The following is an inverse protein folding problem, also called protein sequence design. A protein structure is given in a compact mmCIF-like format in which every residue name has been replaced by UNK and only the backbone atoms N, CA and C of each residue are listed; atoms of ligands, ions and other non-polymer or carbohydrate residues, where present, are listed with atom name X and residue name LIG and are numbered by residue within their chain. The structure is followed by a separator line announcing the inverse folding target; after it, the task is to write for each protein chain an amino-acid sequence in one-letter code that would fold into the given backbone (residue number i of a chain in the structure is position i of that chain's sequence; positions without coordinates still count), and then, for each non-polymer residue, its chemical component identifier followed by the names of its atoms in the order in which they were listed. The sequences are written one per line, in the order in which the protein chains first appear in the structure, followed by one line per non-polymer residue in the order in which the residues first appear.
data_IF_703876180545
#
_entry.id   IF_703876180545
#
_cell.length_a   1.000
_cell.length_b   1.000
_cell.length_c   1.000
_cell.angle_alpha   90.00
_cell.angle_beta   90.00
_cell.angle_gamma   90.00
#
_symmetry.space_group_name_H-M   'P 1'
#
loop_
_entity.id
_entity.type
_entity.pdbx_description
1 polymer ?
#
# COMPACT_ATOMS: atom_id res chain seq x y z
N UNK A 1 -8.60 -39.26 25.85
CA UNK A 1 -7.85 -37.40 26.04
C UNK A 1 -6.71 -37.42 25.20
N UNK A 2 -5.95 -37.98 24.96
CA UNK A 2 -4.67 -38.20 24.10
C UNK A 2 -5.26 -37.56 22.58
N UNK A 3 -6.26 -38.10 22.04
CA UNK A 3 -6.65 -37.74 20.41
C UNK A 3 -7.36 -36.31 20.32
N UNK A 4 -7.49 -35.36 21.32
CA UNK A 4 -8.49 -34.38 21.37
C UNK A 4 -7.17 -33.28 21.48
N UNK A 5 -6.12 -33.68 22.29
CA UNK A 5 -4.36 -32.99 22.34
C UNK A 5 -4.16 -32.85 20.71
N UNK A 6 -3.96 -33.79 19.86
CA UNK A 6 -2.97 -33.75 18.53
C UNK A 6 -4.19 -32.85 17.89
N UNK A 7 -5.35 -33.19 17.83
CA UNK A 7 -6.13 -32.19 16.72
C UNK A 7 -6.11 -30.58 17.20
N UNK A 8 -6.43 -30.38 18.67
CA UNK A 8 -6.21 -29.25 19.14
C UNK A 8 -4.57 -28.52 18.36
N UNK A 9 -3.44 -29.33 18.38
CA UNK A 9 -1.91 -29.03 18.22
C UNK A 9 -1.77 -28.66 16.88
N UNK A 10 -2.65 -29.43 15.83
CA UNK A 10 -2.41 -29.85 14.05
C UNK A 10 -3.57 -28.24 13.65
N UNK A 11 -4.23 -28.10 14.30
CA UNK A 11 -5.46 -26.97 14.71
C UNK A 11 -4.57 -25.40 14.59
N UNK A 12 -3.89 -25.51 15.67
CA UNK A 12 -3.08 -24.44 16.07
C UNK A 12 -1.72 -24.20 15.24
N UNK A 13 -1.07 -25.73 14.63
CA UNK A 13 -0.03 -25.51 13.75
C UNK A 13 -0.40 -25.11 12.21
N UNK A 14 -1.88 -25.38 11.79
CA UNK A 14 -2.88 -25.00 10.94
C UNK A 14 -3.03 -23.22 11.01
N UNK A 15 -3.21 -22.86 12.08
CA UNK A 15 -3.53 -21.45 12.21
C UNK A 15 -2.42 -20.69 12.72
N UNK A 16 -1.07 -21.52 12.37
CA UNK A 16 0.53 -20.62 12.58
C UNK A 16 0.64 -20.70 11.26
N UNK A 17 0.52 -21.80 10.60
CA UNK A 17 0.89 -21.89 9.13
C UNK A 17 0.05 -21.02 7.96
N UNK A 18 -0.98 -21.11 8.36
CA UNK A 18 -2.37 -19.98 7.57
C UNK A 18 -2.70 -18.40 8.51
N UNK A 19 -1.80 -18.49 9.40
CA UNK A 19 -2.23 -16.47 10.52
C UNK A 19 -0.77 -15.98 10.09
N UNK A 20 -0.02 -16.11 9.73
CA UNK A 20 0.78 -15.18 9.62
C UNK A 20 2.02 -15.71 8.38
N UNK A 21 1.11 -15.74 7.46
CA UNK A 21 1.71 -15.88 5.93
C UNK A 21 1.73 -14.20 5.79
N UNK A 22 2.37 -13.03 6.18
CA UNK A 22 2.69 -12.02 6.22
C UNK A 22 3.36 -12.25 4.60
N UNK A 23 3.18 -12.54 3.78
CA UNK A 23 4.08 -12.07 2.48
C UNK A 23 4.67 -11.13 2.80
N UNK A 24 6.08 -11.35 1.83
CA UNK A 24 6.89 -10.08 2.29
C UNK A 24 6.52 -9.28 1.60
N UNK A 25 6.01 -7.86 2.27
CA UNK A 25 5.48 -6.75 1.37
C UNK A 25 6.80 -6.63 0.17
N UNK A 26 6.07 -6.14 -0.88
CA UNK A 26 7.36 -6.15 -1.73
C UNK A 26 8.24 -4.83 -1.51
N UNK A 27 9.49 -5.49 -1.51
CA UNK A 27 10.54 -4.30 -1.10
C UNK A 27 10.10 -2.93 -1.86
N UNK A 28 9.74 -1.86 -1.10
CA UNK A 28 9.92 -0.93 -1.72
C UNK A 28 11.05 -0.38 -2.51
N UNK A 29 11.86 -1.21 -2.43
CA UNK A 29 13.68 -0.89 -2.77
C UNK A 29 13.59 -1.05 -4.21
N UNK A 30 12.47 -2.28 -5.31
CA UNK A 30 12.85 -2.48 -6.39
C UNK A 30 12.25 -1.23 -7.43
N UNK A 31 12.68 0.24 -7.55
CA UNK A 31 12.27 0.77 -7.92
C UNK A 31 12.24 0.98 -9.25
N UNK A 32 11.25 0.66 -10.18
CA UNK A 32 11.73 0.43 -11.73
C UNK A 32 11.56 1.60 -12.68
N UNK A 33 12.11 1.64 -13.60
CA UNK A 33 12.11 2.78 -14.63
C UNK A 33 10.25 2.98 -14.86
N UNK A 34 10.15 4.02 -15.45
CA UNK A 34 8.12 3.92 -16.04
C UNK A 34 8.00 2.68 -16.61
N UNK A 35 8.63 3.25 -17.86
CA UNK A 35 8.52 1.87 -19.01
C UNK A 35 8.94 0.70 -18.60
N UNK A 36 9.59 0.38 -17.40
CA UNK A 36 9.65 -1.19 -16.87
C UNK A 36 8.64 -1.23 -16.36
N UNK A 37 7.84 -0.44 -15.31
CA UNK A 37 6.59 -0.20 -14.55
C UNK A 37 5.69 -0.67 -15.17
N UNK A 38 5.29 0.13 -16.34
CA UNK A 38 4.12 -0.37 -17.26
C UNK A 38 4.27 -1.83 -17.71
N UNK A 39 5.41 -2.40 -18.18
CA UNK A 39 5.74 -3.77 -18.95
C UNK A 39 5.32 -4.58 -17.49
N UNK A 40 5.77 -4.58 -16.68
CA UNK A 40 5.85 -5.60 -15.15
C UNK A 40 4.25 -5.28 -14.95
N UNK A 41 3.37 -3.98 -14.89
CA UNK A 41 2.00 -4.53 -15.21
C UNK A 41 1.47 -5.29 -15.76
N UNK A 42 1.51 -4.83 -17.07
CA UNK A 42 0.97 -5.73 -18.31
C UNK A 42 1.56 -7.00 -17.89
N UNK A 43 2.57 -7.59 -18.09
CA UNK A 43 2.95 -8.92 -17.66
C UNK A 43 2.04 -9.43 -16.65
N UNK A 44 1.96 -9.06 -15.37
CA UNK A 44 1.19 -9.44 -14.13
C UNK A 44 -0.36 -9.47 -14.64
N UNK A 45 -0.65 -8.65 -15.40
CA UNK A 45 -2.43 -9.10 -15.67
C UNK A 45 -2.06 -10.54 -16.51
N UNK A 46 -0.93 -10.48 -17.24
CA UNK A 46 -1.47 -11.86 -18.54
C UNK A 46 -1.15 -12.78 -17.49
N UNK A 47 -1.09 -13.23 -16.06
CA UNK A 47 -0.85 -14.31 -15.79
C UNK A 47 -2.03 -14.16 -14.96
N UNK A 48 -3.63 -13.76 -15.87
CA UNK A 48 -4.71 -14.60 -15.48
C UNK A 48 -5.66 -14.75 -14.30
N UNK A 49 -6.89 -14.69 -14.57
CA UNK A 49 -7.69 -15.02 -13.34
C UNK A 49 -7.88 -16.17 -12.63
N UNK A 50 -7.68 -15.55 -11.26
CA UNK A 50 -7.88 -17.31 -10.50
C UNK A 50 -9.32 -17.28 -10.12
N UNK A 51 -9.38 -18.36 -9.12
CA UNK A 51 -10.96 -18.94 -8.77
C UNK A 51 -11.08 -17.85 -7.24
N UNK A 52 -12.31 -17.59 -7.98
CA UNK A 52 -13.33 -16.66 -6.62
C UNK A 52 -13.36 -15.16 -6.02
N UNK A 53 -13.81 -14.70 -5.23
CA UNK A 53 -13.91 -12.94 -5.53
C UNK A 53 -13.58 -12.98 -3.86
N UNK A 54 -12.83 -12.04 -3.51
CA UNK A 54 -12.40 -11.48 -1.85
C UNK A 54 -12.88 -10.10 -1.79
N UNK A 55 -12.71 -9.60 -0.52
CA UNK A 55 -13.41 -8.36 -0.09
C UNK A 55 -12.00 -7.34 0.01
N UNK A 56 -11.97 -6.12 0.41
CA UNK A 56 -10.66 -5.23 0.63
C UNK A 56 -11.11 -5.54 1.76
N UNK A 57 -9.80 -5.46 2.77
CA UNK A 57 -10.22 -5.39 4.65
C UNK A 57 -8.47 -4.90 4.34
N UNK A 58 -8.99 -3.54 5.30
CA UNK A 58 -7.77 -2.43 5.90
C UNK A 58 -7.86 -3.27 7.16
N UNK A 59 -6.33 -3.32 7.69
CA UNK A 59 -5.87 -4.02 9.22
C UNK A 59 -6.98 -3.59 10.38
N UNK A 60 -7.88 -3.88 11.46
CA UNK A 60 -8.32 -3.24 12.22
C UNK A 60 -7.70 -2.73 13.46
N UNK A 61 -6.01 -2.46 13.21
CA UNK A 61 -5.62 -2.21 14.48
C UNK A 61 -4.93 -1.17 13.80
N UNK A 62 -5.09 -0.31 12.33
CA UNK A 62 -4.12 0.30 11.90
C UNK A 62 -4.51 1.97 12.53
N UNK A 63 -5.62 2.23 12.99
CA UNK A 63 -5.67 3.33 13.27
C UNK A 63 -5.67 3.80 15.00
N UNK A 64 -5.42 2.59 15.49
CA UNK A 64 -4.60 2.56 16.82
C UNK A 64 -3.07 2.63 16.94
N UNK A 65 -3.01 2.00 15.98
CA UNK A 65 -1.10 1.72 15.33
C UNK A 65 -0.74 2.96 15.54
N UNK A 66 -1.38 3.71 14.41
CA UNK A 66 -0.87 5.05 14.19
C UNK A 66 -1.16 6.09 14.86
N UNK A 67 -2.04 6.05 15.93
CA UNK A 67 -2.44 7.25 17.03
C UNK A 67 -0.92 6.96 17.83
N UNK A 68 -1.49 5.27 18.27
CA UNK A 68 0.13 5.26 19.26
C UNK A 68 1.99 6.01 19.20
N UNK A 69 1.83 5.22 17.75
CA UNK A 69 3.30 5.55 17.28
C UNK A 69 3.29 7.27 17.24
N UNK A 70 2.21 7.97 16.52
CA UNK A 70 2.36 9.01 16.20
C UNK A 70 2.92 10.04 17.52
N UNK A 71 1.72 9.46 18.77
CA UNK A 71 1.81 10.09 20.11
C UNK A 71 2.99 9.82 20.88
N UNK A 72 3.98 8.83 20.56
CA UNK A 72 5.18 8.06 20.95
C UNK A 72 6.11 9.19 20.10
N UNK A 73 5.88 9.65 18.86
CA UNK A 73 7.34 10.31 17.99
C UNK A 73 7.16 11.73 18.18
N UNK A 74 6.01 12.26 18.51
CA UNK A 74 5.37 13.99 19.50
C UNK A 74 6.08 13.99 20.53
N UNK A 75 6.47 13.01 21.54
CA UNK A 75 7.14 13.24 22.95
C UNK A 75 8.47 14.04 22.47
N UNK A 76 9.02 13.51 21.55
CA UNK A 76 10.64 14.01 21.35
C UNK A 76 10.47 15.14 20.46
N UNK A 77 11.74 15.96 20.82
CA UNK A 77 12.11 17.30 20.06
C UNK A 77 12.85 16.48 18.64
N UNK A 78 14.28 16.05 19.03
CA UNK A 78 14.58 15.95 17.85
C UNK A 78 14.04 14.26 17.26
N UNK A 79 13.73 14.39 16.00
CA UNK A 79 13.75 13.30 15.25
C UNK A 79 14.15 12.93 14.27
N UNK A 80 14.19 11.69 13.79
CA UNK A 80 14.57 11.26 12.67
C UNK A 80 13.52 11.74 11.60
N UNK A 81 14.16 12.26 10.60
CA UNK A 81 13.81 12.68 9.23
C UNK A 81 12.67 12.15 8.89
N UNK A 82 12.38 10.44 8.60
CA UNK A 82 11.03 10.16 8.39
C UNK A 82 9.99 9.80 9.49
N UNK A 83 10.71 9.98 11.01
CA UNK A 83 9.33 10.38 12.16
C UNK A 83 8.97 11.57 11.88
N UNK A 84 9.71 13.03 11.72
CA UNK A 84 9.18 14.26 11.35
C UNK A 84 8.10 14.07 10.48
N UNK A 85 7.71 13.24 8.70
CA UNK A 85 7.17 13.24 7.97
C UNK A 85 5.77 12.81 8.77
N UNK A 86 6.21 11.88 9.72
CA UNK A 86 4.80 11.12 10.08
C UNK A 86 4.10 11.80 11.27
N UNK A 87 4.94 12.60 11.68
CA UNK A 87 4.42 13.71 12.92
C UNK A 87 3.32 14.88 12.03
N UNK A 88 4.33 15.40 11.03
CA UNK A 88 3.72 16.79 10.94
C UNK A 88 2.33 16.41 10.10
N UNK A 89 2.48 15.17 9.40
CA UNK A 89 0.69 14.69 8.78
C UNK A 89 0.11 14.11 9.63
N UNK A 90 0.43 13.83 10.50
CA UNK A 90 -0.74 12.48 11.46
C UNK A 90 -1.49 12.76 11.32
N UNK A 91 -2.57 13.91 11.65
CA UNK A 91 -4.33 14.30 11.54
C UNK A 91 -4.39 14.13 10.19
N UNK A 92 -4.10 14.12 9.32
CA UNK A 92 -4.54 14.09 7.56
C UNK A 92 -4.52 12.23 7.43
N UNK A 93 -3.34 11.90 7.83
CA UNK A 93 -3.25 10.23 7.89
C UNK A 93 -4.08 9.56 8.43
N UNK A 94 -5.04 10.23 9.84
CA UNK A 94 -6.25 9.44 10.83
C UNK A 94 -7.01 9.63 9.95
N UNK A 95 -7.67 10.73 9.42
CA UNK A 95 -8.87 11.29 8.55
C UNK A 95 -8.93 10.31 7.60
N UNK A 96 -7.66 10.19 6.76
CA UNK A 96 -7.60 8.97 5.81
C UNK A 96 -8.25 7.55 5.46
N UNK A 97 -7.24 7.65 6.89
CA UNK A 97 -7.39 6.06 7.52
C UNK A 97 -8.91 5.83 7.61
N UNK A 98 -9.80 6.73 8.72
CA UNK A 98 -10.91 6.34 9.01
C UNK A 98 -11.97 6.76 7.65
N UNK A 99 -11.66 7.39 6.68
CA UNK A 99 -12.26 7.50 5.40
C UNK A 99 -12.23 6.50 4.94
N UNK A 100 -11.14 6.00 4.54
CA UNK A 100 -10.75 4.57 3.77
C UNK A 100 -11.54 3.26 4.02
N UNK A 101 -12.31 3.26 5.41
CA UNK A 101 -12.33 2.81 6.42
C UNK A 101 -14.06 2.35 6.03
N UNK A 102 -14.60 3.83 5.50
CA UNK A 102 -15.97 3.79 5.50
C UNK A 102 -16.27 3.41 3.90
N UNK A 103 -15.10 3.65 3.34
CA UNK A 103 -15.36 3.38 1.74
C UNK A 103 -15.09 2.02 1.38
N UNK A 104 -14.82 1.03 1.77
CA UNK A 104 -14.52 -0.07 1.78
C UNK A 104 -15.58 -1.18 2.40
N UNK A 105 -16.74 -0.78 3.24
CA UNK A 105 -18.07 -0.98 3.65
C UNK A 105 -18.52 -1.28 2.02
N UNK A 106 -19.12 -0.16 1.49
CA UNK A 106 -19.62 0.23 0.13
C UNK A 106 -18.82 -1.29 -0.90
N UNK A 107 -17.97 -1.39 -1.04
CA UNK A 107 -17.27 -2.39 -1.84
C UNK A 107 -17.78 -3.64 -2.00
N UNK A 108 -18.32 -4.35 -2.96
CA UNK A 108 -18.70 -5.97 -3.08
C UNK A 108 -17.72 -6.98 -3.35
N UNK A 109 -17.75 -8.03 -3.17
CA UNK A 109 -16.36 -8.94 -3.57
C UNK A 109 -16.15 -8.48 -4.97
N UNK A 110 -15.02 -8.62 -4.88
CA UNK A 110 -14.12 -8.20 -6.23
C UNK A 110 -13.15 -9.40 -6.73
N UNK A 111 -13.12 -9.82 -7.94
CA UNK A 111 -12.48 -10.77 -8.70
C UNK A 111 -10.96 -11.55 -7.88
N UNK A 112 -10.54 -12.36 -8.36
CA UNK A 112 -9.47 -12.74 -7.93
C UNK A 112 -7.92 -12.68 -8.57
N UNK A 113 -6.91 -12.90 -8.23
CA UNK A 113 -5.59 -13.39 -9.31
C UNK A 113 -5.32 -15.27 -9.09
N UNK A 114 -4.86 -15.30 -10.30
CA UNK A 114 -4.10 -16.71 -9.80
C UNK A 114 -3.56 -17.31 -8.94
N UNK A 115 -2.86 -16.07 -8.07
CA UNK A 115 -2.38 -16.22 -6.92
C UNK A 115 -3.45 -16.39 -5.45
N UNK A 116 -4.20 -16.09 -5.78
CA UNK A 116 -5.72 -15.56 -5.07
C UNK A 116 -5.98 -14.39 -4.16
N UNK A 117 -4.86 -13.24 -4.47
CA UNK A 117 -5.14 -11.84 -3.93
C UNK A 117 -5.96 -11.44 -4.68
N UNK A 118 -6.36 -10.39 -4.44
CA UNK A 118 -7.59 -9.30 -5.14
C UNK A 118 -6.94 -8.10 -6.33
N UNK A 119 -7.59 -8.57 -7.88
CA UNK A 119 -6.73 -8.27 -8.74
C UNK A 119 -6.46 -6.74 -8.79
N UNK A 120 -7.24 -5.76 -8.33
CA UNK A 120 -7.58 -4.59 -8.21
C UNK A 120 -6.08 -4.14 -7.07
N UNK A 121 -6.31 -4.97 -6.00
CA UNK A 121 -5.35 -4.49 -4.80
C UNK A 121 -3.76 -5.28 -5.49
N UNK A 122 -3.71 -6.22 -6.32
CA UNK A 122 -2.70 -6.86 -6.80
C UNK A 122 -1.92 -5.70 -7.50
N UNK A 123 -2.75 -4.62 -8.40
CA UNK A 123 -2.39 -3.63 -9.60
C UNK A 123 -1.73 -2.74 -8.26
N UNK A 124 -2.82 -2.19 -7.57
CA UNK A 124 -2.29 -0.93 -6.35
C UNK A 124 -1.19 -1.45 -5.81
N UNK A 125 -0.78 -2.33 -5.21
CA UNK A 125 0.42 -2.79 -4.75
C UNK A 125 1.38 -2.56 -5.54
N UNK A 126 1.58 -3.34 -6.75
CA UNK A 126 2.89 -3.04 -7.82
C UNK A 126 2.89 -1.89 -8.17
N UNK A 127 2.23 -0.67 -8.47
CA UNK A 127 1.99 0.30 -9.21
C UNK A 127 2.67 1.40 -7.99
N UNK A 128 2.23 1.06 -6.72
CA UNK A 128 2.72 1.72 -5.55
C UNK A 128 4.68 1.27 -5.54
N UNK A 129 4.43 -0.04 -4.83
CA UNK A 129 5.80 -0.64 -4.81
C UNK A 129 6.98 -0.30 -5.85
N UNK A 130 6.90 -0.29 -6.96
CA UNK A 130 7.10 -0.12 -8.05
C UNK A 130 7.99 1.04 -8.22
N UNK A 131 7.12 2.40 -8.09
CA UNK A 131 6.85 3.79 -8.15
C UNK A 131 7.64 4.72 -6.96
N UNK A 132 8.34 4.09 -6.07
CA UNK A 132 8.69 4.71 -4.94
C UNK A 132 7.93 5.20 -4.08
N UNK A 133 6.59 4.82 -4.36
CA UNK A 133 5.25 5.50 -4.27
C UNK A 133 4.72 7.05 -4.63
N UNK A 134 5.78 7.31 -5.57
CA UNK A 134 5.49 8.47 -6.72
C UNK A 134 3.98 8.03 -7.37
N UNK A 135 3.03 8.17 -6.96
CA UNK A 135 1.60 7.64 -8.19
C UNK A 135 0.89 8.90 -7.88
N UNK A 136 1.21 9.50 -9.92
CA UNK A 136 0.24 10.11 -10.16
C UNK A 136 -0.94 10.28 -11.31
N UNK A 137 -1.41 10.96 -11.46
CA UNK A 137 -2.69 10.50 -12.58
C UNK A 137 -2.52 10.04 -13.52
N UNK A 138 -1.63 10.94 -14.79
CA UNK A 138 -0.92 10.05 -15.60
C UNK A 138 -0.37 8.64 -15.60
N UNK A 139 0.79 8.54 -14.70
CA UNK A 139 1.76 7.20 -14.56
C UNK A 139 -0.03 6.26 -14.50
N UNK A 140 -0.92 6.57 -13.49
CA UNK A 140 -2.15 5.87 -13.02
C UNK A 140 -2.69 5.17 -14.14
N UNK A 141 -2.89 6.11 -15.28
CA UNK A 141 -4.01 5.92 -16.57
C UNK A 141 -2.73 5.20 -17.37
N UNK A 142 -1.85 5.55 -17.78
CA UNK A 142 -0.62 4.61 -18.10
C UNK A 142 -0.60 2.77 -17.81
N UNK A 143 -0.74 3.10 -16.95
CA UNK A 143 -0.70 1.37 -15.83
C UNK A 143 -1.87 0.50 -15.88
N UNK A 144 -3.41 1.50 -15.36
CA UNK A 144 -4.18 0.85 -16.06
C UNK A 144 -4.54 0.17 -17.58
N UNK A 145 -3.85 1.38 -18.50
CA UNK A 145 -4.25 1.06 -19.50
C UNK A 145 -3.84 -0.16 -20.34
N UNK A 146 -2.29 -0.03 -19.83
CA UNK A 146 -1.57 -1.80 -19.93
C UNK A 146 -1.81 -2.78 -18.91
N UNK A 147 -2.41 -2.75 -18.09
CA UNK A 147 -3.35 -3.51 -17.08
C UNK A 147 -4.36 -4.45 -18.37
N UNK A 148 -5.37 -3.87 -18.64
CA UNK A 148 -6.90 -3.50 -19.26
C UNK A 148 -6.40 -4.25 -20.90
N UNK A 149 -5.59 -3.85 -21.28
CA UNK A 149 -5.15 -4.84 -23.08
C UNK A 149 -4.70 -6.38 -22.54
N UNK A 150 -4.44 -6.80 -21.39
CA UNK A 150 -4.55 -8.18 -21.62
C UNK A 150 -5.22 -8.88 -20.32
N UNK A 151 -5.75 -8.35 -19.24
CA UNK A 151 -6.85 -8.44 -18.46
C UNK A 151 -8.16 -7.31 -17.92
N UNK A 152 -8.60 -7.03 -18.59
CA UNK A 152 -9.91 -6.36 -18.44
C UNK A 152 -10.10 -6.51 -17.12
N UNK A 153 -10.36 -5.07 -16.47
CA UNK A 153 -10.87 -4.64 -15.23
C UNK A 153 -12.49 -4.85 -15.10
N UNK A 154 -13.44 -5.71 -14.43
CA UNK A 154 -14.71 -5.26 -14.03
C UNK A 154 -15.02 -3.59 -13.84
N UNK A 155 -16.25 -3.78 -14.40
CA UNK A 155 -16.70 -2.24 -13.61
C UNK A 155 -16.54 -1.74 -12.22
N UNK A 156 -16.94 -3.17 -11.41
CA UNK A 156 -16.62 -2.86 -9.54
C UNK A 156 -15.58 -2.91 -9.28
N UNK A 157 -14.77 -3.14 -10.44
CA UNK A 157 -12.81 -3.19 -9.99
C UNK A 157 -12.25 -1.91 -10.34
N UNK A 158 -12.58 -1.14 -11.51
CA UNK A 158 -12.74 0.10 -11.92
C UNK A 158 -13.45 1.25 -10.51
N UNK A 159 -14.64 1.09 -10.22
CA UNK A 159 -15.08 1.57 -9.19
C UNK A 159 -14.56 1.37 -7.85
N UNK A 160 -13.73 0.36 -7.65
CA UNK A 160 -13.27 -0.15 -6.65
C UNK A 160 -11.65 0.68 -6.67
N UNK A 161 -11.02 1.04 -7.88
CA UNK A 161 -10.03 1.63 -7.82
C UNK A 161 -9.18 2.61 -6.65
N UNK A 162 -9.65 3.78 -6.50
CA UNK A 162 -9.93 4.86 -5.69
C UNK A 162 -8.92 4.17 -4.47
N UNK A 163 -10.46 3.49 -3.38
CA UNK A 163 -10.05 3.06 -2.20
C UNK A 163 -9.11 2.00 -2.76
N UNK A 164 -8.54 1.25 -3.21
CA UNK A 164 -7.57 0.33 -3.41
C UNK A 164 -6.50 1.07 -3.09
N UNK A 165 -6.14 1.92 -4.35
CA UNK A 165 -4.99 2.52 -4.00
C UNK A 165 -4.78 2.91 -3.17
N UNK A 166 -5.56 3.86 -2.10
CA UNK A 166 -5.60 4.25 -1.07
C UNK A 166 -5.33 3.42 0.39
N UNK A 167 -5.71 2.52 -0.17
CA UNK A 167 -5.94 1.48 1.55
C UNK A 167 -4.24 0.84 1.06
N UNK A 168 -3.63 0.50 -0.16
CA UNK A 168 -2.51 0.06 -0.12
C UNK A 168 -1.52 1.18 0.60
N UNK A 169 -1.39 2.70 -0.13
CA UNK A 169 -0.82 3.20 0.58
C UNK A 169 -0.68 3.50 2.09
N UNK A 170 -1.95 3.80 2.48
CA UNK A 170 -2.21 3.78 4.03
C UNK A 170 -1.45 2.17 5.01
N UNK A 171 -1.40 1.25 3.97
CA UNK A 171 -1.09 -0.07 4.56
C UNK A 171 0.50 -0.03 4.37
N UNK A 172 1.43 0.10 3.55
CA UNK A 172 2.72 0.50 3.11
C UNK A 172 3.03 1.47 4.30
N UNK A 173 2.62 3.04 4.43
CA UNK A 173 2.82 4.18 5.74
C UNK A 173 2.76 3.56 6.85
N UNK A 174 1.55 2.42 7.36
CA UNK A 174 2.05 1.93 8.50
C UNK A 174 3.00 0.98 8.64
N UNK A 175 3.07 0.22 7.95
CA UNK A 175 4.11 -0.51 8.22
C UNK A 175 5.53 0.40 7.90
N UNK A 176 5.89 1.22 7.64
CA UNK A 176 6.86 2.11 7.69
C UNK A 176 6.76 3.26 8.68
N UNK A 177 5.85 3.12 9.40
CA UNK A 177 5.28 3.94 10.63
C UNK A 177 5.99 3.34 11.90
N UNK A 178 5.67 1.99 11.83
CA UNK A 178 6.19 0.72 12.67
C UNK A 178 7.57 0.67 12.75
N UNK A 179 8.35 0.55 11.72
CA UNK A 179 10.17 0.73 11.40
C UNK A 179 10.37 1.82 11.75
N UNK A 180 9.58 2.95 11.70
CA UNK A 180 10.06 4.69 11.70
C UNK A 180 10.11 4.56 13.67
N UNK A 181 9.08 4.11 14.31
CA UNK A 181 8.69 4.37 15.35
C UNK A 181 9.96 3.18 16.12
N UNK A 182 10.39 1.78 15.82
CA UNK A 182 11.28 1.09 16.26
C UNK A 182 12.56 1.84 16.30
N UNK A 183 13.15 2.61 14.88
CA UNK A 183 14.30 3.39 14.57
C UNK A 183 14.70 4.75 15.36
N UNK A 184 13.50 5.41 15.93
CA UNK A 184 13.13 6.48 16.79
C UNK A 184 13.54 5.66 18.18
N UNK A 185 12.99 4.77 18.44
CA UNK A 185 13.50 3.85 19.91
C UNK A 185 14.96 3.54 19.77
N UNK A 186 15.75 3.31 19.02
CA UNK A 186 16.83 2.91 19.08
C UNK A 186 17.71 4.80 18.69
N UNK A 187 17.77 5.34 18.11
CA UNK A 187 17.88 6.49 18.19
C UNK A 187 18.11 7.17 19.65
N UNK A 188 17.23 7.09 20.54
CA UNK A 188 16.81 7.47 21.50
C UNK A 188 17.00 6.79 22.61
N UNK A 189 18.15 5.46 22.69
CA UNK A 189 18.65 4.46 23.02
C UNK A 189 20.11 5.34 23.31
N UNK A 190 20.46 5.63 22.45
CA UNK A 190 22.07 6.04 22.55
C UNK A 190 22.56 7.24 23.39
N UNK A 191 22.01 8.12 23.69
CA UNK A 191 22.21 9.23 25.01
C UNK A 191 21.68 8.71 25.86
N UNK A 192 20.45 7.41 26.15
CA UNK A 192 20.69 6.80 27.24
C UNK A 192 21.70 5.50 27.91
N UNK A 193 21.90 5.55 26.52
CA UNK A 193 23.40 4.25 26.89
C UNK A 193 24.66 4.84 27.35
N UNK A 194 24.80 6.10 26.34
CA UNK A 194 25.68 7.12 26.69
C UNK A 194 25.63 7.61 28.65
N UNK A 195 24.45 8.21 29.03
CA UNK A 195 25.00 8.67 30.46
C UNK A 195 25.06 7.49 31.12
N UNK A 196 24.08 6.07 31.26
CA UNK A 196 24.51 5.21 31.84
C UNK A 196 25.81 4.75 31.63
N UNK A 197 27.08 4.61 30.94
CA UNK A 197 27.94 4.15 30.63
C UNK A 197 28.74 4.97 31.32
N UNK A 198 28.91 6.31 31.99
CA UNK A 198 29.58 7.48 32.46
C UNK A 198 29.15 7.46 33.90
N UNK A 199 27.93 7.20 34.20
CA UNK A 199 27.31 7.43 35.54
C UNK A 199 27.39 6.00 36.51
N UNK A 200 28.13 5.50 36.39
CA UNK A 200 28.77 3.51 37.35
C UNK A 200 27.22 3.20 37.31
N UNK A 201 26.75 2.98 36.32
CA UNK A 201 25.75 1.60 35.80
C UNK A 201 26.09 1.40 34.52
N UNK A 202 27.33 0.28 34.67
CA UNK A 202 27.94 -0.37 33.35
C UNK A 202 26.75 -1.68 32.99
N UNK A 203 26.22 -2.17 33.96
CA UNK A 203 25.36 -3.50 33.39
C UNK A 203 23.96 -3.24 33.16
N UNK A 204 23.51 -1.88 32.79
CA UNK A 204 22.63 -1.24 32.84
C UNK A 204 22.66 -0.60 30.98
N UNK A 205 23.92 -0.36 30.95
CA UNK A 205 24.30 0.34 29.34
C UNK A 205 24.68 -1.10 28.87
N UNK A 206 25.10 -1.82 29.27
CA UNK A 206 25.40 -3.11 28.45
C UNK A 206 24.05 -3.99 27.94
N UNK A 207 23.14 -3.92 28.74
CA UNK A 207 21.52 -4.31 28.46
C UNK A 207 20.82 -3.38 27.71
N UNK A 208 21.47 -2.73 27.39
CA UNK A 208 20.78 -1.27 26.40
C UNK A 208 21.60 -1.75 24.83
N UNK A 209 23.15 -1.73 25.22
CA UNK A 209 23.32 -2.28 23.88
C UNK A 209 23.26 -3.37 23.33
N UNK A 210 23.34 -4.84 24.55
CA UNK A 210 22.89 -5.96 23.71
C UNK A 210 21.45 -6.06 23.08
N UNK A 211 20.68 -4.76 23.46
CA UNK A 211 19.27 -5.02 22.52
C UNK A 211 19.49 -4.46 21.50
N UNK A 212 20.05 -3.02 21.02
CA UNK A 212 20.26 -2.41 19.69
C UNK A 212 21.94 -2.41 18.85
N UNK A 213 22.65 -3.44 19.40
CA UNK A 213 23.53 -3.50 18.60
C UNK A 213 23.83 -4.12 17.33
N UNK A 214 22.35 -4.37 16.71
CA UNK A 214 22.08 -4.66 15.59
C UNK A 214 21.29 -3.75 14.62
N UNK A 215 21.54 -2.70 15.17
CA UNK A 215 20.28 -1.27 15.12
C UNK A 215 21.21 -0.53 14.45
N UNK A 216 21.47 0.15 13.26
CA UNK A 216 22.72 0.71 12.74
C UNK A 216 22.53 2.15 12.88
N UNK A 217 21.06 2.25 13.33
CA UNK A 217 20.69 3.99 13.86
C UNK A 217 21.47 4.31 15.21
N UNK A 218 21.09 2.97 15.84
CA UNK A 218 21.62 2.99 17.63
C UNK A 218 23.08 3.08 17.09
N UNK A 219 23.62 2.55 16.56
CA UNK A 219 25.33 2.76 16.23
C UNK A 219 26.12 3.84 15.96
N UNK A 220 25.36 4.62 14.96
CA UNK A 220 25.28 5.86 14.35
C UNK A 220 25.74 6.98 15.80
N UNK A 221 24.27 6.95 16.14
CA UNK A 221 24.30 8.14 17.09
C UNK A 221 25.13 7.69 18.29
N UNK A 222 25.09 6.73 18.81
CA UNK A 222 26.19 6.35 19.62
C UNK A 222 27.27 6.82 19.85
N UNK A 223 28.35 6.33 18.37
CA UNK A 223 29.30 6.64 17.70
C UNK A 223 29.63 8.25 17.50
N UNK A 224 28.70 8.98 17.23
CA UNK A 224 28.78 10.31 17.26
C UNK A 224 28.97 11.00 18.33
N UNK A 225 27.90 10.33 19.34
CA UNK A 225 28.19 10.85 21.06
C UNK A 225 29.53 10.66 21.60
N UNK A 226 29.93 9.33 21.09
CA UNK A 226 31.44 9.15 21.94
C UNK A 226 32.59 9.91 21.06
N UNK A 227 32.24 10.33 19.93
CA UNK A 227 33.19 10.78 19.10
C UNK A 227 33.24 12.49 20.04
N UNK A 228 32.21 13.17 20.45
CA UNK A 228 31.96 14.36 20.66
C UNK A 228 32.58 14.07 22.14
N UNK A 229 32.39 12.72 23.03
CA UNK A 229 32.43 13.49 24.56
C UNK A 229 34.15 13.14 24.85
N UNK A 230 35.11 13.44 23.59
CA UNK A 230 36.46 12.97 23.68
C UNK A 230 37.18 12.18 24.31
N UNK A 231 36.35 10.97 25.01
CA UNK A 231 36.60 9.83 25.45
C UNK A 231 37.03 8.25 24.72
N UNK A 232 38.70 8.46 24.15
CA UNK A 232 39.19 7.93 23.64
C UNK A 232 39.24 6.12 24.29
N UNK A 233 39.17 5.82 25.16
CA UNK A 233 38.56 4.40 25.22
C UNK A 233 37.26 3.69 25.24
N UNK A 234 35.79 4.64 25.27
CA UNK A 234 34.77 4.40 24.94
C UNK A 234 34.84 4.08 23.48
N UNK A 235 35.27 4.80 22.77
CA UNK A 235 35.54 4.94 21.24
C UNK A 235 36.52 3.09 20.93
N UNK A 236 37.32 3.42 21.52
CA UNK A 236 38.16 1.81 21.38
C UNK A 236 37.75 0.82 21.52
N UNK A 237 36.18 1.08 22.64
CA UNK A 237 35.41 -0.21 23.11
C UNK A 237 34.38 -0.29 21.93
N UNK A 238 34.33 0.87 21.65
CA UNK A 238 32.98 0.62 20.46
C UNK A 238 33.44 0.02 19.03
N UNK A 239 34.63 0.27 18.84
CA UNK A 239 35.02 -0.15 17.80
C UNK A 239 35.58 -1.66 17.82
N UNK A 240 36.19 -1.99 19.04
CA UNK A 240 35.98 -3.50 19.15
C UNK A 240 34.87 -4.47 19.05
N UNK A 241 33.96 -3.67 19.86
CA UNK A 241 32.42 -4.18 19.19
C UNK A 241 31.94 -4.21 18.17
N UNK A 242 32.07 -3.15 17.24
CA UNK A 242 31.61 -3.13 15.89
C UNK A 242 32.90 -4.37 14.97
N UNK A 243 34.00 -4.59 15.45
CA UNK A 243 34.66 -5.32 14.88
C UNK A 243 34.50 -7.24 14.86
N UNK A 244 33.94 -7.58 16.17
CA UNK A 244 33.08 -8.13 16.51
C UNK A 244 31.43 -8.39 15.89
N UNK A 245 31.09 -7.78 15.42
CA UNK A 245 29.84 -7.35 14.63
C UNK A 245 30.16 -7.44 12.97
N UNK A 246 31.00 -7.36 12.88
CA UNK A 246 31.72 -7.55 11.39
C UNK A 246 31.39 -6.61 10.55
N UNK A 247 31.25 -5.22 11.25
CA UNK A 247 31.31 -3.78 10.91
C UNK A 247 32.01 -2.95 11.40
N UNK A 248 32.31 -2.08 10.43
CA UNK A 248 33.26 -1.16 10.45
C UNK A 248 32.54 0.40 10.29
N UNK A 249 33.26 1.32 11.48
CA UNK A 249 32.04 2.39 11.85
C UNK A 249 32.00 3.05 10.55
N UNK A 250 33.15 3.74 9.62
CA UNK A 250 32.37 4.49 8.32
C UNK A 250 31.27 3.80 7.57
N UNK A 251 31.63 2.12 7.49
CA UNK A 251 30.43 1.92 6.53
C UNK A 251 28.93 2.44 7.49
N UNK A 252 28.38 2.01 8.86
CA UNK A 252 27.61 2.15 9.34
C UNK A 252 26.30 3.66 9.18
N UNK A 253 27.84 5.09 9.35
CA UNK A 253 27.39 6.32 8.82
C UNK A 253 26.66 6.23 7.59
N UNK A 254 27.60 5.74 6.93
CA UNK A 254 27.13 5.64 5.46
C UNK A 254 25.79 5.06 5.15
N UNK A 255 25.48 3.47 5.78
CA UNK A 255 24.57 2.66 5.08
C UNK A 255 23.26 3.65 6.22
N UNK A 256 23.50 4.39 7.27
CA UNK A 256 22.48 4.74 7.94
C UNK A 256 21.75 5.65 7.44
N UNK A 257 22.81 7.01 6.51
CA UNK A 257 22.64 8.05 5.82
C UNK A 257 21.66 7.70 4.49
N UNK A 258 21.98 6.85 3.84
CA UNK A 258 21.44 6.58 3.00
C UNK A 258 19.99 5.87 3.64
N UNK A 259 20.28 5.04 4.03
CA UNK A 259 18.76 4.38 4.20
C UNK A 259 17.59 5.58 4.94
N UNK A 260 17.89 6.48 5.54
CA UNK A 260 17.30 7.51 6.18
C UNK A 260 17.23 8.38 4.82
N UNK A 261 17.60 8.63 3.92
CA UNK A 261 17.62 9.50 3.21
C UNK A 261 16.66 8.91 2.02
N UNK A 262 16.33 7.25 2.09
CA UNK A 262 15.39 6.81 0.86
C UNK A 262 14.00 7.06 1.77
N UNK A 263 14.03 6.86 3.19
CA UNK A 263 13.18 6.32 4.21
C UNK A 263 12.17 7.70 3.94
N UNK A 264 13.06 8.49 4.13
CA UNK A 264 12.17 9.96 4.14
C UNK A 264 11.96 10.40 2.61
N UNK A 265 12.17 10.08 1.74
CA UNK A 265 12.13 10.20 0.19
C UNK A 265 10.74 9.34 0.23
N UNK A 266 11.02 8.17 0.46
CA UNK A 266 9.64 7.63 0.03
C UNK A 266 8.35 7.64 0.90
N UNK A 267 8.43 8.22 2.25
CA UNK A 267 7.14 8.47 2.84
C UNK A 267 6.72 9.67 2.35
N UNK A 268 7.75 10.77 2.07
CA UNK A 268 7.54 11.88 1.53
C UNK A 268 6.48 11.44 0.29
N UNK A 269 6.85 10.91 -0.82
CA UNK A 269 6.42 10.47 -2.10
C UNK A 269 4.64 9.67 -1.80
N UNK A 270 4.70 8.89 -0.73
CA UNK A 270 3.35 8.55 -0.23
C UNK A 270 2.75 8.87 0.38
N UNK A 271 3.02 10.11 1.26
CA UNK A 271 1.96 10.61 1.45
C UNK A 271 1.76 11.83 0.37
N UNK A 272 2.53 12.49 -0.44
CA UNK A 272 2.11 13.42 -1.52
C UNK A 272 0.74 12.91 -2.76
N UNK A 273 1.40 11.76 -3.05
CA UNK A 273 0.62 10.83 -3.88
C UNK A 273 -1.24 10.17 -2.84
N UNK A 274 -1.04 10.41 -1.78
CA UNK A 274 -1.99 9.85 -1.00
C UNK A 274 -3.53 11.42 -1.12
N UNK A 275 -2.56 12.59 -1.30
CA UNK A 275 -3.13 13.78 -1.33
C UNK A 275 -3.21 13.89 -2.82
N UNK A 276 -2.67 13.38 -3.72
CA UNK A 276 -2.83 13.70 -4.97
C UNK A 276 -4.28 12.82 -5.88
N UNK A 277 -3.86 11.52 -5.13
CA UNK A 277 -4.73 10.35 -5.34
C UNK A 277 -6.80 10.88 -4.35
N UNK A 278 -6.85 11.53 -3.52
CA UNK A 278 -7.45 12.02 -2.89
C UNK A 278 -8.47 13.44 -3.52
N UNK A 279 -7.34 14.14 -4.59
CA UNK A 279 -7.84 15.60 -5.35
C UNK A 279 -8.47 14.92 -6.75
N UNK A 280 -7.60 13.77 -7.41
CA UNK A 280 -8.33 13.76 -8.73
C UNK A 280 -9.44 13.69 -8.93
N UNK A 281 -9.95 13.82 -9.91
CA UNK A 281 -11.72 13.84 -10.35
C UNK A 281 -11.85 12.52 -10.57
N UNK A 282 -12.07 11.07 -9.67
CA UNK A 282 -12.16 10.10 -9.62
C UNK A 282 -13.65 9.67 -10.55
N UNK A 283 -14.80 10.45 -10.72
CA UNK A 283 -15.80 9.70 -11.30
C UNK A 283 -15.54 9.70 -12.69
N UNK A 284 -15.07 11.13 -13.24
CA UNK A 284 -14.61 10.96 -14.96
C UNK A 284 -13.39 10.23 -15.07
N UNK A 285 -12.47 9.89 -14.19
CA UNK A 285 -11.08 8.95 -14.34
C UNK A 285 -11.84 7.26 -14.76
N UNK A 286 -12.88 7.51 -13.63
CA UNK A 286 -13.16 5.42 -13.30
C UNK A 286 -13.79 5.17 -14.57
N UNK A 287 -15.06 6.67 -15.00
CA UNK A 287 -15.49 6.36 -16.39
C UNK A 287 -15.02 6.44 -17.56
N UNK A 288 -14.16 7.21 -17.80
CA UNK A 288 -12.85 7.42 -18.97
C UNK A 288 -12.40 5.89 -19.37
N UNK A 289 -12.25 5.48 -17.78
CA UNK A 289 -11.52 3.81 -17.54
C UNK A 289 -12.29 2.71 -18.10
N UNK A 290 -13.74 3.06 -17.79
CA UNK A 290 -14.63 1.27 -18.21
C UNK A 290 -14.81 1.52 -19.59
N UNK A 291 -14.29 0.27 -19.92
CA UNK A 291 -14.86 -0.93 -21.55
C UNK A 291 -16.62 -0.65 -21.38
N UNK A 292 -17.24 -0.77 -20.27
CA UNK A 292 -19.17 -0.46 -20.35
C UNK A 292 -18.73 1.03 -20.69
N UNK A 293 -18.64 1.88 -20.52
CA UNK A 293 -18.57 3.22 -20.29
C UNK A 293 -18.22 3.26 -22.21
N UNK A 294 -17.15 3.47 -22.49
CA UNK A 294 -16.60 2.83 -24.14
C UNK A 294 -17.54 1.79 -24.86
N UNK A 295 -18.17 1.06 -24.46
CA UNK A 295 -19.12 0.20 -25.39
C UNK A 295 -20.33 1.57 -25.94
N UNK A 296 -20.96 1.71 -24.25
CA UNK A 296 -22.05 2.74 -24.32
C UNK A 296 -22.05 3.68 -25.21
N UNK A 297 -20.73 4.32 -25.18
CA UNK A 297 -20.53 5.74 -25.63
C UNK A 297 -20.86 5.59 -27.55
N UNK A 298 -21.56 4.68 -27.72
CA UNK A 298 -21.89 3.90 -29.32
C UNK A 298 -23.07 4.36 -29.28
N UNK A 299 -24.14 4.63 -28.66
CA UNK A 299 -25.13 4.73 -28.70
C UNK A 299 -25.32 6.53 -28.75
N UNK A 300 -26.55 6.98 -29.35
CA UNK A 300 -26.77 8.21 -29.56
C UNK A 300 -27.04 9.39 -28.56
N UNK A 301 -27.91 8.79 -27.74
CA UNK A 301 -28.67 9.18 -26.78
C UNK A 301 -27.49 9.42 -25.57
N UNK A 302 -26.73 7.97 -24.85
CA UNK A 302 -26.15 7.64 -23.49
C UNK A 302 -25.39 8.73 -23.65
N UNK A 303 -24.14 9.60 -24.18
CA UNK A 303 -23.20 10.36 -24.20
C UNK A 303 -24.06 11.56 -23.48
N UNK A 304 -25.24 11.83 -23.96
CA UNK A 304 -25.72 13.02 -23.52
C UNK A 304 -26.24 13.19 -22.31
N UNK A 305 -25.95 12.30 -21.93
CA UNK A 305 -26.77 11.83 -20.09
C UNK A 305 -25.77 12.27 -19.09
N UNK A 306 -26.27 12.67 -17.89
CA UNK A 306 -25.71 12.90 -16.85
C UNK A 306 -24.66 12.02 -16.47
N UNK A 307 -23.83 11.70 -15.80
CA UNK A 307 -23.23 10.84 -15.00
C UNK A 307 -23.66 9.80 -14.24
N UNK A 308 -24.73 10.11 -13.37
CA UNK A 308 -25.29 9.32 -12.45
C UNK A 308 -26.13 8.54 -13.28
N UNK A 309 -26.86 9.10 -14.18
CA UNK A 309 -27.69 7.99 -15.50
C UNK A 309 -26.79 7.34 -16.28
N UNK A 310 -25.43 8.07 -16.66
CA UNK A 310 -24.48 6.74 -17.43
C UNK A 310 -23.90 5.17 -16.43
N UNK A 311 -23.54 5.93 -15.15
CA UNK A 311 -23.63 4.79 -13.85
C UNK A 311 -24.24 3.98 -13.98
N UNK A 312 -25.47 4.26 -14.08
CA UNK A 312 -26.64 3.29 -13.65
C UNK A 312 -26.75 2.67 -14.75
N UNK A 313 -26.50 3.10 -16.27
CA UNK A 313 -26.42 1.95 -17.38
C UNK A 313 -25.23 0.89 -17.09
N UNK A 314 -24.09 1.36 -16.58
CA UNK A 314 -23.60 0.34 -16.10
C UNK A 314 -23.46 -0.68 -15.50
N UNK A 315 -24.16 -0.24 -14.50
CA UNK A 315 -24.28 -1.28 -13.20
C UNK A 315 -25.23 -2.09 -13.53
N UNK A 316 -26.49 -1.52 -14.28
CA UNK A 316 -27.39 -2.44 -15.11
C UNK A 316 -27.08 -3.66 -15.69
N UNK A 317 -25.47 -3.41 -16.62
CA UNK A 317 -25.25 -4.23 -17.24
C UNK A 317 -24.08 -5.37 -16.60
N UNK A 318 -23.81 -4.56 -15.92
CA UNK A 318 -22.81 -5.92 -14.12
C UNK A 318 -24.20 -6.80 -13.69
N UNK A 319 -25.65 -6.03 -13.39
CA UNK A 319 -26.66 -6.96 -12.82
C UNK A 319 -26.98 -8.36 -13.84
N UNK A 320 -27.28 -7.44 -15.14
CA UNK A 320 -27.42 -8.42 -16.09
C UNK A 320 -25.89 -9.83 -16.10
N UNK A 321 -25.08 -9.13 -16.12
CA UNK A 321 -23.83 -10.04 -16.67
C UNK A 321 -23.87 -11.36 -15.51
N UNK A 322 -24.17 -10.77 -14.17
CA UNK A 322 -24.22 -11.59 -13.64
C UNK A 322 -25.16 -12.57 -13.50
N UNK A 323 -26.50 -12.15 -13.88
CA UNK A 323 -27.78 -12.83 -13.22
C UNK A 323 -27.66 -14.24 -14.36
N UNK A 324 -27.08 -13.89 -15.81
CA UNK A 324 -26.61 -14.98 -16.64
C UNK A 324 -25.55 -15.56 -16.85
N UNK A 325 -24.57 -15.26 -16.57
CA UNK A 325 -23.21 -15.53 -16.53
C UNK A 325 -22.53 -15.14 -17.56
N UNK A 326 -22.89 -14.34 -18.02
CA UNK A 326 -22.10 -13.70 -19.21
C UNK A 326 -21.00 -12.58 -19.05
N UNK A 327 -20.13 -12.40 -19.85
CA UNK A 327 -19.15 -11.04 -19.86
C UNK A 327 -20.01 -9.77 -19.72
N UNK A 328 -20.10 -8.66 -18.89
CA UNK A 328 -20.63 -7.39 -18.44
C UNK A 328 -20.44 -6.81 -20.17
N UNK A 329 -19.42 -6.65 -20.69
CA UNK A 329 -19.15 -6.12 -21.91
C UNK A 329 -19.93 -6.85 -22.91
N UNK A 330 -20.31 -8.00 -22.94
CA UNK A 330 -21.39 -8.88 -23.63
C UNK A 330 -22.61 -8.21 -24.18
N UNK A 331 -23.20 -8.03 -22.47
CA UNK A 331 -24.37 -7.19 -22.63
C UNK A 331 -24.61 -6.09 -23.48
N UNK A 332 -23.66 -5.04 -23.14
CA UNK A 332 -23.63 -3.33 -23.72
C UNK A 332 -23.45 -3.63 -25.08
N UNK A 333 -22.66 -4.77 -25.46
CA UNK A 333 -23.11 -5.33 -26.85
C UNK A 333 -23.69 -5.87 -27.97
N UNK A 334 -24.29 -6.88 -26.92
CA UNK A 334 -25.68 -7.44 -26.98
C UNK A 334 -27.03 -6.38 -27.28
N UNK A 335 -26.97 -5.53 -26.49
CA UNK A 335 -27.69 -4.14 -26.30
C UNK A 335 -27.95 -3.09 -27.11
N UNK A 336 -26.71 -2.41 -27.79
CA UNK A 336 -26.21 -2.10 -29.02
C UNK A 336 -26.84 -2.50 -30.39
N UNK A 337 -26.58 -3.96 -30.20
CA UNK A 337 -26.26 -4.82 -31.50
C UNK A 337 -28.58 -4.65 -31.64
N UNK A 338 -29.04 -4.68 -30.70
CA UNK A 338 -30.38 -4.32 -30.91
C UNK A 338 -31.37 -3.42 -31.41
N UNK A 339 -30.28 -2.17 -30.84
CA UNK A 339 -30.72 -1.28 -31.45
C UNK A 339 -30.64 -0.30 -33.49
N UNK A 340 -29.60 -1.12 -33.69
CA UNK A 340 -28.89 -1.06 -35.23
C UNK A 340 -30.19 -1.65 -36.27
N UNK A 341 -31.30 -2.26 -35.76
CA UNK A 341 -32.53 -2.64 -36.92
C UNK A 341 -33.32 -1.74 -36.25
N UNK A 342 -33.80 -0.62 -35.52
CA UNK A 342 -34.81 0.01 -34.98
C UNK A 342 -35.68 0.78 -35.81
N UNK A 343 -34.48 1.65 -36.53
CA UNK A 343 -34.66 2.35 -38.11
C UNK A 343 -35.53 4.12 -37.70
N UNK A 344 -36.90 3.72 -37.19
CA UNK A 344 -37.88 4.72 -37.37
C UNK A 344 -38.18 5.02 -35.24
N UNK A 345 -38.54 4.07 -34.80
CA UNK A 345 -38.76 3.84 -33.50
C UNK A 345 -37.70 4.34 -32.60
N UNK A 346 -37.21 6.00 -32.22
CA UNK A 346 -36.72 6.54 -31.17
C UNK A 346 -36.29 5.73 -29.99
N UNK A 347 -37.59 5.53 -29.43
CA UNK A 347 -37.37 4.36 -28.01
C UNK A 347 -36.83 3.21 -28.16
N UNK A 348 -36.94 2.33 -28.94
CA UNK A 348 -36.17 0.98 -29.04
C UNK A 348 -34.91 1.41 -29.78
N UNK A 349 -34.58 1.96 -30.26
CA UNK A 349 -33.06 2.77 -31.05
C UNK A 349 -31.87 3.19 -29.77
N UNK A 350 -32.75 3.55 -28.71
CA UNK A 350 -32.04 3.76 -27.61
C UNK A 350 -31.31 2.42 -26.70
N UNK A 351 -30.26 2.70 -26.14
CA UNK A 351 -29.60 0.94 -25.89
C UNK A 351 -30.16 0.95 -23.89
N UNK A 352 -31.34 2.05 -23.47
CA UNK A 352 -31.32 2.18 -22.28
C UNK A 352 -33.13 1.30 -22.63
N UNK A 353 -33.16 1.13 -23.50
CA UNK A 353 -34.76 0.33 -23.99
C UNK A 353 -34.49 -1.35 -23.35
N UNK A 354 -33.53 -1.49 -23.73
CA UNK A 354 -33.24 -3.03 -23.40
C UNK A 354 -32.43 -3.35 -22.33
#
# INVERSE_FOLDING_TARGET
MQWIVSVIGLVALLLLVFGTRQRPTASYRDVLLEDELISHIGSLAARGLGKGRGRIVMPPHMQRSLHRCIGYLNRWEERLPCAQWFTDNGRFLQEMTAAAQGEIKGVGKLPKDADGQIRVMRFARELVGHSNADVKGDLLVRAVTAWQENAPFTENEITALPVALRVTLLSLLEEMLTKCDEEQRAYNAAPSFASRLFSEHPSRAMRLFERYKRSTTFLEHLLSLLRASEEPAAIAWLDEQLAGLQMQSAQIAQVEHDRQTEHRLWVGNAITSLRVLSRLPWERLTEEMSLLNAALLQDEVYPTMDAESRAYYRQVAVRIGRRFGMPDLSVCRAALALCEGQGEDELAAHVGYY
#
